data_IF_822406431324
#
_entry.id   IF_822406431324
#
_cell.length_a   1.000
_cell.length_b   1.000
_cell.length_c   1.000
_cell.angle_alpha   90.00
_cell.angle_beta   90.00
_cell.angle_gamma   90.00
#
_symmetry.space_group_name_H-M   'P 1'
#
loop_
_entity.id
_entity.type
_entity.pdbx_description
1 polymer ?
#
# COMPACT_ATOMS: atom_id res chain seq x y z
N UNK A 1 -10.29 -17.02 -3.18
CA UNK A 1 -10.07 -15.12 -3.32
C UNK A 1 -11.04 -14.54 -3.66
N UNK A 2 -12.07 -14.08 -2.38
CA UNK A 2 -12.90 -12.80 -2.82
C UNK A 2 -12.18 -12.03 -3.59
N UNK A 3 -12.53 -11.01 -4.16
CA UNK A 3 -12.48 -9.61 -4.85
C UNK A 3 -13.34 -7.68 -4.15
N UNK A 4 -12.08 -7.39 -3.94
CA UNK A 4 -12.94 -5.96 -3.66
C UNK A 4 -12.49 -5.08 -4.55
N UNK A 5 -13.53 -3.75 -4.85
CA UNK A 5 -12.99 -3.51 -6.30
C UNK A 5 -13.15 -1.74 -5.95
N UNK A 6 -11.65 -1.16 -5.54
CA UNK A 6 -11.07 -0.08 -5.72
C UNK A 6 -11.69 0.69 -7.18
N UNK A 7 -12.85 1.91 -6.28
CA UNK A 7 -13.38 2.77 -7.27
C UNK A 7 -13.06 4.50 -6.92
N UNK A 8 -12.46 5.01 -8.05
CA UNK A 8 -12.48 6.48 -7.55
C UNK A 8 -12.89 7.25 -9.19
N UNK A 9 -12.83 8.99 -8.72
CA UNK A 9 -13.64 9.58 -9.95
C UNK A 9 -12.81 10.85 -9.80
N UNK A 10 -12.15 11.39 -10.95
CA UNK A 10 -12.72 11.33 -12.93
C UNK A 10 -10.89 11.43 -13.35
N UNK A 11 -10.67 10.21 -13.98
CA UNK A 11 -9.23 9.90 -14.41
C UNK A 11 -8.75 8.71 -13.96
N UNK A 12 -9.38 7.52 -13.68
CA UNK A 12 -8.98 6.52 -11.96
C UNK A 12 -9.02 5.29 -13.08
N UNK A 13 -8.08 5.12 -12.36
CA UNK A 13 -7.58 3.44 -12.41
C UNK A 13 -8.12 3.25 -11.18
N UNK A 14 -9.39 1.40 -12.05
CA UNK A 14 -9.71 1.04 -11.22
C UNK A 14 -8.79 -0.62 -10.70
N UNK A 15 -8.22 -0.86 -9.36
CA UNK A 15 -7.45 -1.70 -9.08
C UNK A 15 -8.43 -2.67 -8.57
N UNK A 16 -8.22 -4.07 -7.96
CA UNK A 16 -8.93 -5.20 -7.06
C UNK A 16 -8.17 -5.08 -6.01
N UNK A 17 -8.89 -4.71 -4.70
CA UNK A 17 -7.99 -5.43 -3.97
C UNK A 17 -8.58 -6.76 -2.59
N UNK A 18 -7.50 -7.51 -2.52
CA UNK A 18 -8.14 -8.99 -2.93
C UNK A 18 -7.89 -9.05 -1.09
N UNK A 19 -9.21 -10.37 -0.36
CA UNK A 19 -8.88 -10.27 0.79
C UNK A 19 -9.16 -12.12 0.81
N UNK A 20 -8.85 -12.30 2.15
CA UNK A 20 -9.06 -13.28 2.61
C UNK A 20 -9.44 -13.61 3.91
N UNK A 21 -10.17 -14.33 4.27
CA UNK A 21 -10.60 -14.78 6.10
C UNK A 21 -11.32 -13.51 6.59
N UNK A 22 -11.58 -12.50 5.63
CA UNK A 22 -11.70 -10.84 6.20
C UNK A 22 -10.48 -10.12 6.19
N UNK A 23 -9.48 -10.49 5.65
CA UNK A 23 -8.03 -9.72 5.72
C UNK A 23 -7.71 -9.45 4.39
N UNK A 24 -7.28 -8.52 4.28
CA UNK A 24 -6.58 -8.17 2.86
C UNK A 24 -5.26 -8.37 3.05
N UNK A 25 -5.29 -8.85 1.70
CA UNK A 25 -3.76 -9.74 1.16
C UNK A 25 -2.79 -8.33 0.31
N UNK A 26 -2.95 -8.84 -0.73
CA UNK A 26 -2.98 -7.94 -2.31
C UNK A 26 -3.74 -7.08 -2.98
N UNK A 27 -3.01 -6.49 -4.00
CA UNK A 27 -3.61 -6.32 -5.00
C UNK A 27 -3.55 -6.75 -6.18
N UNK A 28 -3.84 -6.80 -7.69
CA UNK A 28 -3.44 -7.26 -9.03
C UNK A 28 -2.80 -7.58 -9.01
N UNK A 29 -1.82 -6.62 -9.06
CA UNK A 29 -0.13 -6.63 -9.04
C UNK A 29 0.80 -5.91 -8.43
N UNK A 30 0.03 -6.01 -7.35
CA UNK A 30 1.06 -4.96 -6.23
C UNK A 30 0.66 -5.11 -4.85
N UNK A 31 1.47 -4.91 -4.12
CA UNK A 31 1.39 -4.95 -2.52
C UNK A 31 0.39 -3.54 -1.76
N UNK A 32 -0.28 -3.70 -1.38
CA UNK A 32 -0.94 -2.65 -0.36
C UNK A 32 -0.17 -2.33 1.10
N UNK A 33 -0.69 -1.67 1.08
CA UNK A 33 0.08 -0.78 2.35
C UNK A 33 -0.74 0.42 2.94
N UNK A 34 -1.44 0.07 4.27
CA UNK A 34 -2.08 1.18 5.00
C UNK A 34 -1.29 1.83 6.49
N UNK A 35 -1.94 2.73 6.72
CA UNK A 35 -1.36 3.83 7.67
C UNK A 35 -2.22 3.92 8.54
N UNK A 36 -1.53 3.47 10.08
CA UNK A 36 -2.62 3.93 11.22
C UNK A 36 -1.28 4.04 12.40
N UNK A 37 -2.07 4.63 13.02
CA UNK A 37 -1.64 5.08 14.23
C UNK A 37 0.06 5.65 13.85
N UNK A 38 0.19 6.41 12.86
CA UNK A 38 2.05 6.57 12.47
C UNK A 38 2.47 5.42 12.20
N UNK A 39 1.70 4.47 11.78
CA UNK A 39 2.77 3.04 11.47
C UNK A 39 2.02 2.62 9.93
N UNK A 40 3.36 2.34 9.27
CA UNK A 40 2.79 1.13 8.29
C UNK A 40 2.98 -0.21 8.39
N UNK A 41 1.96 -0.14 7.69
CA UNK A 41 0.83 -1.73 7.86
C UNK A 41 0.80 -2.13 6.52
N UNK A 42 1.57 -3.42 6.28
CA UNK A 42 1.45 -4.38 5.24
C UNK A 42 1.48 -5.82 5.05
N UNK A 43 0.72 -6.74 4.75
CA UNK A 43 0.38 -8.03 4.82
C UNK A 43 1.86 -8.93 4.87
N UNK A 44 2.14 -9.65 5.89
CA UNK A 44 3.06 -10.53 6.24
C UNK A 44 3.96 -11.07 4.75
N UNK A 45 4.96 -10.94 4.11
CA UNK A 45 5.67 -12.05 3.14
C UNK A 45 5.52 -12.94 3.37
N UNK A 46 4.50 -13.80 2.95
CA UNK A 46 4.26 -15.75 2.73
C UNK A 46 3.60 -15.48 1.82
N UNK A 47 3.68 -17.22 1.52
CA UNK A 47 2.96 -17.61 0.26
C UNK A 47 1.71 -17.80 -0.54
N UNK A 48 0.60 -16.36 0.72
CA UNK A 48 -0.69 -16.03 0.49
C UNK A 48 -0.24 -14.78 -0.65
N UNK A 49 0.74 -14.46 -0.54
CA UNK A 49 1.11 -13.02 -1.33
C UNK A 49 1.91 -12.77 -2.43
N UNK A 50 1.48 -12.17 -3.63
CA UNK A 50 3.12 -12.24 -4.35
C UNK A 50 4.06 -11.74 -4.26
N UNK A 51 5.44 -12.11 -4.50
CA UNK A 51 6.67 -11.61 -4.03
C UNK A 51 6.88 -10.48 -4.84
N UNK A 52 7.43 -9.13 -4.04
CA UNK A 52 7.34 -8.10 -4.59
C UNK A 52 8.44 -7.50 -3.98
N UNK A 53 9.64 -6.80 -4.96
CA UNK A 53 10.52 -6.10 -4.60
C UNK A 53 10.62 -4.74 -4.13
N UNK A 54 9.57 -4.16 -5.20
CA UNK A 54 8.76 -2.80 -4.84
C UNK A 54 8.30 -2.66 -2.79
N UNK A 55 7.63 -3.31 -2.22
CA UNK A 55 7.35 -3.67 -1.16
C UNK A 55 8.53 -3.60 -0.27
N UNK A 56 9.91 -4.45 -0.76
CA UNK A 56 10.51 -4.59 0.14
C UNK A 56 11.47 -3.70 0.27
N UNK A 57 11.61 -2.66 -1.02
CA UNK A 57 12.32 -1.46 -0.98
C UNK A 57 11.12 0.02 -0.15
N UNK A 58 10.14 -0.29 0.00
CA UNK A 58 9.18 0.40 0.60
C UNK A 58 9.97 -0.01 2.07
N UNK A 59 9.67 -1.08 2.39
CA UNK A 59 10.35 -0.92 3.78
C UNK A 59 11.54 -0.80 4.47
N UNK A 60 12.29 -0.86 3.37
CA UNK A 60 13.88 -0.21 3.60
C UNK A 60 13.54 1.10 3.75
N UNK A 61 13.06 2.20 3.04
CA UNK A 61 12.64 3.46 2.82
C UNK A 61 12.18 3.52 4.41
N UNK A 62 11.03 3.25 4.76
CA UNK A 62 10.11 3.44 5.49
C UNK A 62 11.15 2.94 7.29
N UNK A 63 12.10 2.04 6.95
CA UNK A 63 13.15 1.85 8.25
C UNK A 63 14.18 2.50 8.44
N UNK A 64 14.57 2.97 7.14
CA UNK A 64 15.43 4.12 6.98
C UNK A 64 15.06 5.73 7.82
N UNK A 65 13.87 5.74 7.66
CA UNK A 65 13.66 7.09 8.00
C UNK A 65 12.84 7.06 9.53
N UNK A 66 13.42 5.92 10.37
CA UNK A 66 12.38 5.30 11.55
C UNK A 66 11.09 5.50 11.45
N UNK A 67 10.06 5.03 10.81
CA UNK A 67 8.96 4.93 10.60
C UNK A 67 8.90 3.50 10.70
N UNK A 68 7.77 3.24 12.20
CA UNK A 68 7.72 1.96 12.30
C UNK A 68 6.64 0.90 11.18
N UNK A 69 7.23 -0.34 11.09
CA UNK A 69 6.65 -1.01 9.73
C UNK A 69 6.23 -2.43 10.64
N UNK A 70 4.94 -2.49 10.77
CA UNK A 70 3.93 -3.94 10.82
C UNK A 70 3.74 -4.73 10.01
N UNK A 71 4.42 -5.97 9.64
CA UNK A 71 3.99 -6.99 8.90
C UNK A 71 3.24 -7.94 9.15
N UNK A 72 1.72 -7.37 9.06
CA UNK A 72 0.13 -7.99 9.96
C UNK A 72 -0.98 -7.88 8.44
N UNK A 73 -0.90 -9.07 8.80
CA UNK A 73 -2.96 -8.93 7.92
C UNK A 73 -3.59 -7.82 8.60
N UNK A 74 -4.15 -6.74 7.66
CA UNK A 74 -5.59 -5.74 8.25
C UNK A 74 -6.77 -6.16 7.46
N UNK A 75 -7.50 -6.32 8.81
CA UNK A 75 -8.82 -6.41 8.50
C UNK A 75 -9.45 -5.27 8.19
N UNK A 76 -10.71 -5.95 7.68
CA UNK A 76 -11.71 -4.93 6.56
C UNK A 76 -12.25 -4.02 7.22
N UNK A 77 -12.37 -4.19 8.37
CA UNK A 77 -13.04 -3.27 9.25
C UNK A 77 -12.29 -2.36 9.74
N UNK A 78 -10.96 -2.33 10.16
CA UNK A 78 -9.76 -1.56 9.82
C UNK A 78 -9.86 -0.40 8.96
N UNK A 79 -10.35 -0.46 7.63
CA UNK A 79 -10.03 0.29 6.52
C UNK A 79 -10.29 1.74 6.80
N UNK A 80 -11.82 1.94 7.41
CA UNK A 80 -12.17 2.82 8.31
C UNK A 80 -11.70 3.97 9.30
N UNK A 81 -10.15 2.98 9.70
CA UNK A 81 -9.61 4.06 10.44
C UNK A 81 -8.17 4.61 9.98
N UNK A 82 -7.98 4.13 8.70
CA UNK A 82 -6.63 4.25 8.18
C UNK A 82 -6.24 5.81 8.09
N UNK A 83 -5.49 5.83 8.19
CA UNK A 83 -4.92 8.05 8.30
C UNK A 83 -4.25 8.04 6.46
N UNK A 84 -3.96 6.90 6.32
CA UNK A 84 -3.57 6.75 4.49
C UNK A 84 -3.66 5.23 4.17
N UNK A 85 -3.64 4.93 2.73
CA UNK A 85 -3.23 4.04 2.26
C UNK A 85 -2.71 4.15 0.60
N UNK A 86 -2.04 3.33 0.06
CA UNK A 86 -1.50 3.03 -1.57
C UNK A 86 -0.88 1.77 -1.69
N UNK A 87 -0.93 1.80 -2.77
CA UNK A 87 -0.10 0.45 -3.78
C UNK A 87 1.00 0.78 -3.92
N UNK A 88 2.36 -0.17 -3.90
CA UNK A 88 3.12 -0.38 -4.17
C UNK A 88 3.19 -1.23 -5.36
N UNK A 89 3.94 -1.45 -6.52
CA UNK A 89 4.22 -1.77 -7.47
C UNK A 89 4.59 -1.17 -8.99
N UNK A 90 5.32 -2.46 -9.52
CA UNK A 90 6.37 -1.73 -10.83
C UNK A 90 5.81 -0.77 -12.02
N UNK A 91 4.49 -0.66 -12.32
CA UNK A 91 4.07 0.27 -13.21
C UNK A 91 3.69 1.65 -12.82
N UNK A 92 3.41 1.44 -11.75
CA UNK A 92 3.07 2.75 -11.28
C UNK A 92 4.03 3.25 -9.55
N UNK A 93 4.79 2.49 -9.32
CA UNK A 93 6.22 3.02 -7.85
C UNK A 93 5.23 2.71 -7.14
N UNK A 94 4.45 4.19 -6.55
CA UNK A 94 3.88 4.19 -5.12
C UNK A 94 2.28 4.67 -5.43
N UNK A 95 1.29 4.31 -5.76
CA UNK A 95 -0.06 4.87 -6.00
C UNK A 95 -1.02 5.11 -4.94
N UNK A 96 -0.90 6.43 -4.56
CA UNK A 96 -1.51 6.75 -3.23
C UNK A 96 -3.70 6.44 -3.55
N UNK A 97 -3.73 6.10 -2.72
CA UNK A 97 -5.15 5.61 -2.36
C UNK A 97 -6.20 6.50 -1.97
N UNK A 98 -7.06 7.26 -2.00
CA UNK A 98 -8.14 7.89 -1.48
C UNK A 98 -9.64 7.61 -0.98
N UNK A 99 -9.61 6.07 -1.38
CA UNK A 99 -11.10 5.45 -1.66
C UNK A 99 -10.42 4.24 -1.54
N UNK A 100 -11.90 3.79 -0.93
CA UNK A 100 -11.62 1.97 -0.87
C UNK A 100 -13.09 1.89 -0.67
N UNK A 101 -13.96 1.30 -1.81
CA UNK A 101 -15.17 1.17 -2.12
C UNK A 101 -15.97 2.59 -1.49
N UNK A 102 -17.16 2.60 -0.85
CA UNK A 102 -17.85 4.27 -0.47
C UNK A 102 -16.97 4.86 0.85
N UNK A 103 -15.45 4.55 1.25
CA UNK A 103 -14.88 5.02 2.42
C UNK A 103 -13.28 5.90 1.52
N UNK A 104 -13.98 6.84 2.35
CA UNK A 104 -12.79 7.60 2.00
C UNK A 104 -11.71 7.74 2.75
N UNK A 105 -10.51 7.48 1.87
CA UNK A 105 -9.41 7.18 3.02
C UNK A 105 -8.33 8.78 2.31
N UNK A 106 -7.73 9.02 4.07
CA UNK A 106 -7.21 11.11 3.60
C UNK A 106 -5.80 10.42 3.14
N UNK A 107 -4.97 11.27 2.78
CA UNK A 107 -3.65 11.64 2.14
C UNK A 107 -3.22 11.65 3.39
N UNK A 108 -1.68 10.75 3.39
CA UNK A 108 -1.00 10.94 4.27
C UNK A 108 0.30 11.49 4.15
N UNK A 109 1.12 12.26 4.62
CA UNK A 109 2.21 13.08 4.33
C UNK A 109 3.00 11.70 4.15
N UNK A 110 3.14 10.41 5.04
CA UNK A 110 3.88 9.14 4.85
C UNK A 110 3.75 9.05 3.69
N UNK A 111 2.52 8.89 3.18
CA UNK A 111 2.73 8.16 1.31
C UNK A 111 3.40 9.02 1.07
N UNK A 112 3.15 10.49 0.85
CA UNK A 112 3.67 11.34 -0.05
C UNK A 112 5.68 11.19 -0.10
N UNK A 113 5.76 11.31 1.57
CA UNK A 113 7.19 10.74 1.81
C UNK A 113 7.94 9.93 1.34
N UNK A 114 7.10 8.50 0.94
CA UNK A 114 7.35 7.20 0.51
C UNK A 114 7.47 7.73 -0.87
N UNK A 115 6.60 7.72 -1.50
CA UNK A 115 6.70 8.61 -3.12
C UNK A 115 7.96 9.19 -3.33
N UNK A 116 8.37 10.27 -2.57
CA UNK A 116 9.62 10.88 -2.84
C UNK A 116 10.61 10.29 -2.79
N UNK A 117 10.87 9.26 -1.79
CA UNK A 117 12.22 8.39 -1.06
C UNK A 117 12.15 7.19 -2.68
N UNK A 118 11.35 6.62 -2.62
CA UNK A 118 11.20 5.64 -3.59
C UNK A 118 11.88 6.51 -5.58
N UNK A 119 11.23 7.66 -5.81
CA UNK A 119 11.33 8.20 -6.82
C UNK A 119 13.15 8.59 -7.17
N UNK A 120 13.34 8.94 -5.58
CA UNK A 120 14.81 9.33 -5.50
C UNK A 120 16.19 7.59 -5.51
N UNK A 121 15.21 7.09 -4.77
CA UNK A 121 16.04 5.35 -5.25
C UNK A 121 15.93 5.16 -7.06
N UNK A 122 15.20 5.04 -7.48
CA UNK A 122 15.37 5.13 -9.16
C UNK A 122 16.09 5.91 -9.32
N UNK A 123 16.21 6.72 -9.69
CA UNK A 123 17.17 7.81 -9.79
C UNK A 123 18.27 7.66 -9.91
N UNK A 124 18.87 6.87 -8.95
CA UNK A 124 20.24 6.76 -8.41
C UNK A 124 20.60 5.69 -8.86
N UNK A 125 19.55 4.64 -9.24
CA UNK A 125 20.09 3.06 -9.63
C UNK A 125 19.78 3.29 -11.61
N UNK A 126 19.34 4.33 -11.96
CA UNK A 126 19.62 4.36 -13.62
C UNK A 126 20.72 5.45 -14.00
N UNK A 127 21.90 5.70 -13.09
CA UNK A 127 23.27 5.93 -13.42
C UNK A 127 24.20 5.04 -13.70
#
# INVERSE_FOLDING_TARGET
>A
MCSQKLKQRKGDFLYALFYKNGYITESTSSSFFGILGGKLITYPATNEILPSITREKVIDIARKHQIPVEERPILLQEIQKLEGAFLAGTTYDILPINRIEDTKIPLSSLTSLIQEEYAKLLSELSL
#
